data_IF_387784763252
#
_entry.id   IF_387784763252
#
_cell.length_a   1.000
_cell.length_b   1.000
_cell.length_c   1.000
_cell.angle_alpha   90.00
_cell.angle_beta   90.00
_cell.angle_gamma   90.00
#
_symmetry.space_group_name_H-M   'P 1'
#
loop_
_entity.id
_entity.type
_entity.pdbx_description
1 polymer ?
#
# COMPACT_ATOMS: atom_id res chain seq x y z
N UNK A 1 0.46 -10.10 -14.72
CA UNK A 1 -0.41 -9.30 -13.46
C UNK A 1 -0.71 -10.31 -12.34
N UNK A 2 -0.61 -9.26 -11.10
CA UNK A 2 -1.31 -9.89 -9.94
C UNK A 2 -2.46 -10.19 -10.10
N UNK A 3 -3.46 -10.90 -9.57
CA UNK A 3 -4.77 -11.19 -9.60
C UNK A 3 -5.30 -11.94 -8.22
N UNK A 4 -6.68 -11.37 -7.74
CA UNK A 4 -6.94 -12.22 -6.40
C UNK A 4 -6.91 -13.56 -6.85
N UNK A 5 -6.46 -14.25 -6.10
CA UNK A 5 -5.89 -16.18 -5.61
C UNK A 5 -4.48 -16.18 -6.09
N UNK A 6 -4.02 -15.02 -6.37
CA UNK A 6 -2.08 -15.35 -6.80
C UNK A 6 -1.79 -14.62 -5.62
N UNK A 7 -0.42 -15.27 -5.64
CA UNK A 7 0.45 -15.32 -4.11
C UNK A 7 1.30 -14.04 -4.81
N UNK A 8 1.29 -13.19 -3.90
CA UNK A 8 1.75 -11.57 -4.15
C UNK A 8 2.96 -11.96 -4.50
N UNK A 9 4.29 -11.34 -5.17
CA UNK A 9 5.35 -11.46 -5.52
C UNK A 9 5.88 -10.65 -3.87
N UNK A 10 7.14 -11.68 -2.86
CA UNK A 10 7.58 -10.72 -2.05
C UNK A 10 8.48 -9.76 -2.35
N UNK A 11 8.86 -8.83 -1.63
CA UNK A 11 9.86 -7.72 -1.57
C UNK A 11 10.15 -7.42 -0.42
N UNK A 12 11.26 -6.52 -0.59
CA UNK A 12 12.45 -5.46 0.97
C UNK A 12 11.94 -4.64 0.16
N UNK A 13 12.16 -3.50 1.05
CA UNK A 13 12.24 -2.11 0.64
C UNK A 13 12.46 -1.17 1.90
N UNK A 14 13.50 0.06 1.93
CA UNK A 14 13.40 0.84 3.12
C UNK A 14 11.90 1.80 3.14
N UNK A 15 11.91 1.94 4.11
CA UNK A 15 10.71 2.72 4.85
C UNK A 15 10.96 3.71 5.75
N UNK A 16 9.74 4.57 6.30
CA UNK A 16 9.84 4.97 8.16
C UNK A 16 8.18 4.62 8.28
N UNK A 17 8.28 4.77 9.29
CA UNK A 17 6.93 4.80 10.25
C UNK A 17 7.27 6.24 10.97
N UNK A 18 6.81 7.33 11.05
CA UNK A 18 7.02 8.35 12.32
C UNK A 18 8.41 8.41 11.51
N UNK A 19 9.29 8.73 12.67
CA UNK A 19 10.87 9.24 11.98
C UNK A 19 11.63 8.16 11.99
N UNK A 20 11.02 6.73 12.60
CA UNK A 20 11.87 5.75 12.42
C UNK A 20 11.87 5.11 10.88
N UNK A 21 12.97 4.83 10.84
CA UNK A 21 13.72 4.22 9.46
C UNK A 21 14.28 2.90 9.37
N UNK A 22 13.47 2.30 8.62
CA UNK A 22 13.73 0.73 8.79
C UNK A 22 13.55 -0.43 7.35
N UNK A 23 13.53 -1.44 7.42
CA UNK A 23 13.97 -2.18 6.17
C UNK A 23 12.41 -2.71 6.23
N UNK A 24 11.50 -2.60 5.34
CA UNK A 24 10.16 -3.67 4.94
C UNK A 24 10.50 -4.92 4.38
N UNK A 25 10.13 -6.12 4.80
CA UNK A 25 10.16 -7.46 4.20
C UNK A 25 8.36 -7.91 4.14
N UNK A 26 7.34 -8.24 2.83
CA UNK A 26 6.59 -7.61 2.70
C UNK A 26 6.26 -9.64 3.45
N UNK A 27 6.59 -11.05 3.51
CA UNK A 27 6.55 -11.93 4.44
C UNK A 27 6.77 -11.93 5.85
N UNK A 28 7.08 -10.81 6.07
CA UNK A 28 7.25 -10.43 7.41
C UNK A 28 5.84 -10.26 8.05
N UNK A 29 5.61 -8.77 6.87
CA UNK A 29 4.63 -7.99 7.24
C UNK A 29 3.29 -8.69 7.02
N UNK A 30 3.31 -9.74 6.30
CA UNK A 30 2.12 -10.63 6.09
C UNK A 30 1.77 -11.75 7.27
N UNK A 31 3.08 -12.43 7.58
CA UNK A 31 3.05 -13.02 8.09
C UNK A 31 2.04 -13.22 9.83
N UNK A 32 1.85 -12.20 10.29
CA UNK A 32 1.18 -11.79 11.77
C UNK A 32 -0.24 -11.71 11.22
N UNK A 33 -0.84 -10.90 10.10
CA UNK A 33 -2.49 -11.03 10.51
C UNK A 33 -2.88 -10.89 8.74
N UNK A 34 -2.06 -10.53 7.66
CA UNK A 34 -2.71 -10.46 6.44
C UNK A 34 -1.81 -8.69 6.54
N UNK A 35 -2.02 -8.13 5.27
CA UNK A 35 -1.33 -6.58 5.09
C UNK A 35 -2.49 -6.30 3.75
N UNK A 36 -2.41 -4.80 3.89
CA UNK A 36 -3.11 -3.80 2.91
C UNK A 36 -1.81 -3.39 2.28
N UNK A 37 -1.35 -3.50 0.92
CA UNK A 37 -0.67 -2.41 -0.10
C UNK A 37 -1.07 -1.72 -0.88
N UNK A 38 -0.89 -0.25 -0.16
CA UNK A 38 -1.47 1.16 -1.15
C UNK A 38 -0.30 1.52 -1.78
N UNK A 39 -0.81 1.65 -3.44
CA UNK A 39 0.24 1.64 -3.94
C UNK A 39 0.05 3.03 -4.39
N UNK A 40 0.46 4.28 -4.63
CA UNK A 40 0.35 5.19 -5.16
C UNK A 40 1.38 6.42 -6.26
N UNK A 41 1.27 7.23 -7.06
CA UNK A 41 2.31 7.94 -7.52
C UNK A 41 3.14 8.46 -6.75
N UNK A 42 2.69 9.61 -6.09
CA UNK A 42 3.76 10.38 -5.04
C UNK A 42 2.82 10.94 -3.92
N UNK A 43 4.10 11.51 -2.75
CA UNK A 43 3.51 11.75 -1.52
C UNK A 43 2.48 13.34 -1.85
N UNK A 44 2.81 13.95 -2.47
CA UNK A 44 2.60 15.36 -2.35
C UNK A 44 1.60 15.91 -3.48
N UNK A 45 0.77 15.04 -4.42
CA UNK A 45 0.20 14.93 -5.13
C UNK A 45 -1.59 15.22 -4.44
N UNK A 46 -1.90 16.03 -4.27
CA UNK A 46 -3.32 16.64 -4.24
C UNK A 46 -4.11 15.08 -3.92
N UNK A 47 -4.66 14.20 -4.92
CA UNK A 47 -5.76 13.33 -4.54
C UNK A 47 -5.20 12.60 -3.97
N UNK A 48 -3.57 11.80 -3.89
CA UNK A 48 -3.03 10.98 -3.55
C UNK A 48 -2.51 11.39 -1.65
N UNK A 49 -2.54 12.75 -1.47
CA UNK A 49 -2.22 13.16 -0.37
C UNK A 49 -4.21 13.08 0.37
N UNK A 50 -4.91 13.60 0.11
CA UNK A 50 -6.22 13.38 0.01
C UNK A 50 -6.47 11.10 0.90
N UNK A 51 -6.65 10.50 -0.61
CA UNK A 51 -6.58 9.04 -0.19
C UNK A 51 -5.83 8.47 0.96
N UNK A 52 -4.36 8.86 0.74
CA UNK A 52 -3.78 8.55 2.33
C UNK A 52 -4.13 8.93 3.55
N UNK A 53 -4.64 10.58 3.53
CA UNK A 53 -5.28 10.95 4.57
C UNK A 53 -6.45 10.15 5.16
N UNK A 54 -7.40 9.80 4.43
CA UNK A 54 -8.43 8.94 3.98
C UNK A 54 -7.92 7.29 5.15
N UNK A 55 -7.32 6.99 4.25
CA UNK A 55 -6.60 5.65 4.92
C UNK A 55 -5.99 5.98 6.15
N UNK A 56 -5.73 7.10 6.77
CA UNK A 56 -5.05 7.38 7.85
C UNK A 56 -6.19 7.24 9.08
N UNK A 57 -7.52 7.98 8.77
CA UNK A 57 -8.21 8.34 9.47
C UNK A 57 -9.36 6.82 9.84
N UNK A 58 -9.24 5.53 9.41
CA UNK A 58 -9.50 4.39 9.15
C UNK A 58 -8.55 3.78 10.83
N UNK A 59 -9.72 3.11 11.30
CA UNK A 59 -9.47 2.61 12.71
C UNK A 59 -8.85 1.49 12.46
N UNK A 60 -7.53 0.84 12.14
CA UNK A 60 -7.45 -0.51 11.68
C UNK A 60 -7.05 -1.56 12.86
N UNK A 61 -7.19 -1.24 13.93
CA UNK A 61 -6.71 -1.90 15.37
C UNK A 61 -8.03 -2.53 15.28
N UNK A 62 -9.59 -2.30 14.99
CA UNK A 62 -10.41 -2.58 14.97
C UNK A 62 -10.59 -3.87 14.15
N UNK A 63 -9.95 -3.92 13.06
CA UNK A 63 -9.67 -5.25 12.32
C UNK A 63 -9.07 -6.60 13.03
N UNK A 64 -7.67 -6.48 13.25
CA UNK A 64 -7.20 -6.99 14.36
C UNK A 64 -5.49 -6.27 14.38
N UNK A 65 -5.10 -6.69 15.37
CA UNK A 65 -3.81 -5.62 15.78
C UNK A 65 -2.34 -6.29 15.10
N UNK A 66 -2.66 -7.02 14.51
CA UNK A 66 -1.23 -7.33 13.71
C UNK A 66 -1.57 -7.44 12.02
N UNK A 67 -2.67 -6.95 11.88
CA UNK A 67 -2.86 -6.25 10.03
C UNK A 67 -2.02 -5.13 10.41
N UNK A 68 -1.57 -5.17 8.94
CA UNK A 68 -0.37 -3.94 8.42
C UNK A 68 -0.76 -3.32 6.69
N UNK A 69 -0.66 -1.82 7.32
CA UNK A 69 -0.62 -1.13 6.09
C UNK A 69 -0.08 -0.44 5.88
N UNK A 70 0.56 -0.63 4.48
CA UNK A 70 2.13 -0.58 3.73
C UNK A 70 1.93 0.28 2.78
N UNK A 71 2.01 1.53 2.61
CA UNK A 71 1.91 2.39 1.38
C UNK A 71 3.18 2.69 0.83
N UNK A 72 3.28 2.52 -0.91
CA UNK A 72 4.58 2.67 -1.72
C UNK A 72 4.71 3.24 -2.65
N UNK A 73 5.34 3.89 -3.03
CA UNK A 73 6.00 4.83 -3.93
C UNK A 73 7.20 4.91 -4.49
N UNK A 74 7.28 5.62 -5.44
CA UNK A 74 9.02 5.63 -5.79
C UNK A 74 9.74 7.27 -5.38
N UNK A 75 8.81 7.99 -4.20
CA UNK A 75 8.86 8.82 -3.58
C UNK A 75 10.88 8.51 -2.36
N UNK A 76 11.72 9.44 -2.01
CA UNK A 76 12.43 9.56 -1.30
C UNK A 76 12.11 9.02 -0.39
N UNK A 77 13.32 9.01 1.25
CA UNK A 77 12.29 8.41 2.51
C UNK A 77 13.06 9.63 3.06
N UNK A 78 13.24 10.60 2.54
CA UNK A 78 12.94 12.09 2.88
C UNK A 78 11.51 12.88 2.69
N UNK A 79 11.31 12.00 1.12
CA UNK A 79 9.84 13.38 1.30
C UNK A 79 8.73 12.61 2.15
N UNK A 80 8.96 11.06 2.21
CA UNK A 80 8.34 10.14 2.82
C UNK A 80 8.37 11.17 4.75
N UNK A 81 9.40 11.18 4.87
CA UNK A 81 9.16 11.70 6.10
C UNK A 81 8.58 13.29 6.56
N UNK A 82 9.21 13.77 5.61
CA UNK A 82 7.95 15.21 5.53
C UNK A 82 6.79 14.88 5.49
N UNK A 83 6.28 14.32 4.67
CA UNK A 83 5.03 13.83 4.36
C UNK A 83 3.98 13.37 5.64
N UNK A 84 4.59 12.53 6.49
CA UNK A 84 4.40 11.56 7.21
C UNK A 84 4.35 12.43 8.73
N UNK A 85 5.13 13.50 8.72
CA UNK A 85 5.16 14.79 9.83
C UNK A 85 4.17 15.45 9.40
N UNK A 86 3.37 15.96 8.66
CA UNK A 86 2.62 16.67 8.07
C UNK A 86 1.25 16.26 8.23
N UNK A 87 1.29 15.34 8.11
CA UNK A 87 -0.32 14.24 7.97
C UNK A 87 -0.78 13.32 9.15
N UNK A 88 0.47 13.10 9.99
CA UNK A 88 0.32 12.50 11.25
C UNK A 88 -0.06 10.82 10.33
N UNK A 89 0.59 10.66 9.37
CA UNK A 89 0.17 8.97 8.74
C UNK A 89 0.50 7.76 9.74
N UNK A 90 -0.58 7.00 10.43
CA UNK A 90 0.45 6.31 10.95
C UNK A 90 1.21 5.02 11.07
N UNK A 91 0.96 4.31 10.05
CA UNK A 91 1.46 3.10 8.90
C UNK A 91 2.64 3.58 7.95
N UNK A 92 3.65 2.73 7.89
CA UNK A 92 4.85 3.03 7.12
C UNK A 92 4.65 3.39 5.63
N UNK A 93 5.18 3.90 5.23
CA UNK A 93 5.69 4.58 3.59
C UNK A 93 6.84 3.95 3.54
N UNK A 94 7.11 2.62 2.24
CA UNK A 94 7.79 2.73 1.57
C UNK A 94 8.47 3.57 0.77
N UNK A 95 9.97 3.21 0.10
CA UNK A 95 10.47 4.21 -0.87
C UNK A 95 10.88 2.62 -2.41
N UNK A 96 10.18 2.39 -3.32
CA UNK A 96 10.30 1.69 -4.52
C UNK A 96 11.28 2.90 -5.23
N UNK A 97 12.34 3.44 -5.08
CA UNK A 97 12.58 4.59 -5.55
C UNK A 97 13.11 4.16 -7.43
N UNK A 98 13.79 2.84 -7.48
CA UNK A 98 14.00 2.08 -8.95
C UNK A 98 12.62 1.20 -9.18
N UNK A 99 11.81 1.30 -9.17
CA UNK A 99 10.54 1.09 -9.30
C UNK A 99 10.17 -0.38 -9.70
N UNK A 100 11.14 -1.82 -9.58
CA UNK A 100 11.35 -2.53 -9.62
C UNK A 100 10.05 -3.60 -9.14
N UNK A 101 9.36 -2.94 -7.38
CA UNK A 101 8.30 -3.19 -6.55
C UNK A 101 7.11 -3.24 -7.59
N UNK A 102 6.89 -1.90 -7.96
CA UNK A 102 5.74 -1.61 -8.70
C UNK A 102 5.64 -2.30 -10.08
N UNK A 103 6.71 -2.32 -10.79
CA UNK A 103 6.50 -3.58 -12.06
C UNK A 103 6.79 -4.68 -11.88
N UNK A 104 6.69 -5.73 -10.61
CA UNK A 104 6.51 -6.96 -10.28
C UNK A 104 5.28 -7.00 -9.76
N UNK A 105 4.62 -5.71 -9.50
CA UNK A 105 2.89 -6.19 -9.39
C UNK A 105 2.03 -5.85 -10.21
N UNK A 106 3.06 -5.54 -11.78
CA UNK A 106 2.38 -4.82 -12.77
C UNK A 106 1.42 -3.27 -12.77
N UNK A 107 1.61 -2.46 -11.85
CA UNK A 107 0.93 -1.15 -11.75
C UNK A 107 1.23 -0.12 -11.92
N UNK A 108 2.15 -0.17 -12.79
CA UNK A 108 3.12 1.14 -13.28
C UNK A 108 2.21 2.24 -14.32
N UNK A 109 2.44 3.25 -14.61
CA UNK A 109 1.58 3.61 -15.44
C UNK A 109 2.89 3.73 -16.90
N UNK A 110 2.50 3.66 -17.84
CA UNK A 110 3.76 4.30 -19.28
C UNK A 110 4.29 5.59 -18.89
N UNK A 111 3.18 6.43 -19.03
CA UNK A 111 3.92 7.86 -18.35
C UNK A 111 2.42 8.09 -17.94
N UNK A 112 2.79 9.39 -16.66
CA UNK A 112 2.00 9.99 -16.00
C UNK A 112 2.39 11.20 -15.94
N UNK A 113 2.37 12.39 -16.14
CA UNK A 113 2.37 13.87 -16.13
C UNK A 113 3.66 13.83 -16.46
N UNK A 114 4.38 13.28 -17.81
CA UNK A 114 5.46 13.09 -18.56
C UNK A 114 6.45 12.42 -17.42
N UNK A 115 6.13 11.62 -16.70
CA UNK A 115 6.87 10.69 -15.73
C UNK A 115 6.91 9.56 -16.19
N UNK A 116 7.86 8.44 -16.69
CA UNK A 116 7.59 7.06 -16.59
C UNK A 116 7.77 6.20 -15.63
N UNK A 117 6.86 5.18 -15.28
CA UNK A 117 7.05 3.69 -14.78
C UNK A 117 6.62 4.38 -13.44
N UNK A 118 5.94 5.11 -12.92
CA UNK A 118 5.30 6.09 -11.63
C UNK A 118 4.34 4.65 -11.63
N UNK A 119 4.22 4.19 -10.20
CA UNK A 119 2.88 3.52 -9.83
C UNK A 119 1.21 4.54 -10.33
N UNK A 120 0.45 3.43 -10.21
CA UNK A 120 -0.66 3.59 -10.40
C UNK A 120 -1.48 3.35 -9.10
N UNK A 121 -2.52 4.10 -9.01
CA UNK A 121 -3.25 4.13 -7.44
C UNK A 121 -3.72 2.54 -7.26
N UNK A 122 -3.15 1.82 -6.67
CA UNK A 122 -3.65 0.29 -6.65
C UNK A 122 -3.66 -0.07 -5.23
N UNK A 123 -4.83 -1.08 -5.29
CA UNK A 123 -4.82 -1.74 -3.63
C UNK A 123 -4.49 -2.97 -3.56
N UNK A 124 -3.87 -3.94 -2.57
CA UNK A 124 -4.17 -5.24 -2.70
C UNK A 124 -4.43 -5.36 -1.37
N UNK A 125 -5.08 -6.18 -1.15
CA UNK A 125 -5.21 -7.04 0.29
C UNK A 125 -4.94 -8.53 0.55
N UNK A 126 -3.81 -8.80 1.51
CA UNK A 126 -3.25 -10.07 0.99
C UNK A 126 -3.39 -10.57 2.51
N UNK A 127 -3.74 -12.12 2.46
CA UNK A 127 -3.75 -13.07 3.85
C UNK A 127 -2.24 -13.09 3.96
N UNK A 128 -2.24 -13.94 5.73
CA UNK A 128 -0.73 -14.32 6.16
C UNK A 128 -0.01 -14.80 4.78
N UNK A 129 -0.45 -15.63 4.09
CA UNK A 129 0.17 -16.44 3.22
C UNK A 129 0.82 -15.87 1.81
N UNK A 130 0.06 -13.98 1.74
CA UNK A 130 0.43 -13.25 0.56
C UNK A 130 -0.74 -13.41 -0.58
N UNK A 131 -1.83 -14.09 -0.31
CA UNK A 131 -2.81 -14.85 -1.43
C UNK A 131 -3.89 -13.05 -1.36
N UNK A 132 -3.43 -12.87 -2.35
CA UNK A 132 -4.08 -11.25 -3.11
C UNK A 132 -5.93 -12.28 -2.95
N UNK A 133 -6.53 -11.52 -1.64
CA UNK A 133 -8.21 -11.31 -1.23
C UNK A 133 -8.74 -10.24 -1.96
N UNK A 134 -7.98 -9.29 -2.54
CA UNK A 134 -8.86 -8.13 -2.98
C UNK A 134 -7.72 -7.37 -3.56
N UNK A 135 -8.20 -6.60 -4.82
CA UNK A 135 -7.35 -6.12 -5.82
C UNK A 135 -7.91 -4.97 -6.02
N UNK A 136 -8.08 -3.65 -6.28
CA UNK A 136 -8.49 -2.10 -7.18
C UNK A 136 -6.90 -1.85 -7.77
N UNK A 137 -6.87 -1.73 -9.00
CA UNK A 137 -5.97 -0.97 -9.65
C UNK A 137 -6.62 0.45 -10.97
N UNK A 138 -6.62 1.48 -10.32
CA UNK A 138 -6.72 2.64 -11.36
C UNK A 138 -5.81 2.67 -12.45
N UNK A 139 -7.09 2.54 -13.92
CA UNK A 139 -6.79 2.70 -14.93
C UNK A 139 -6.66 4.27 -15.65
N UNK A 140 -6.91 5.12 -14.73
CA UNK A 140 -6.74 6.80 -15.53
C UNK A 140 -5.91 7.23 -13.88
N UNK A 141 -5.11 8.36 -14.38
CA UNK A 141 -4.59 9.33 -13.18
C UNK A 141 -5.54 9.49 -12.32
N UNK A 142 -7.21 10.38 -12.84
CA UNK A 142 -8.12 10.59 -11.88
C UNK A 142 -9.02 9.75 -11.26
N UNK A 143 -8.46 8.29 -11.44
CA UNK A 143 -9.52 7.70 -10.67
C UNK A 143 -9.17 6.82 -9.34
N UNK A 144 -9.78 6.83 -8.30
CA UNK A 144 -9.41 6.44 -7.31
C UNK A 144 -10.72 5.12 -6.75
N UNK A 145 -9.97 3.94 -6.33
CA UNK A 145 -10.11 2.77 -6.59
C UNK A 145 -11.64 2.96 -5.03
N UNK A 146 -12.97 2.58 -4.72
CA UNK A 146 -13.58 2.87 -4.01
C UNK A 146 -13.13 2.33 -2.26
N UNK A 147 -12.87 2.92 -0.87
CA UNK A 147 -12.80 2.37 -0.19
C UNK A 147 -13.86 1.27 0.68
N UNK A 148 -15.39 0.93 -0.30
CA UNK A 148 -16.18 0.25 1.33
C UNK A 148 -15.42 -1.28 0.30
N UNK A 149 -15.55 -1.88 -0.59
CA UNK A 149 -15.22 -2.88 -0.74
C UNK A 149 -13.83 -3.57 -0.51
N UNK A 150 -12.77 -2.50 -0.24
CA UNK A 150 -11.44 -2.53 0.41
C UNK A 150 -11.76 -3.03 1.85
N UNK A 151 -12.47 -1.94 2.79
CA UNK A 151 -12.84 -2.59 3.77
C UNK A 151 -13.55 -3.61 4.09
N UNK A 152 -14.07 -4.34 3.32
CA UNK A 152 -15.09 -5.15 3.45
C UNK A 152 -13.99 -6.69 3.21
N UNK A 153 -13.19 -6.55 2.11
CA UNK A 153 -11.97 -7.48 1.89
C UNK A 153 -11.30 -7.48 3.54
N UNK A 154 -10.79 -6.59 3.94
CA UNK A 154 -9.98 -6.26 5.46
C UNK A 154 -10.83 -6.96 6.66
N UNK A 155 -12.23 -6.64 6.63
CA UNK A 155 -12.82 -7.30 7.74
C UNK A 155 -13.13 -8.86 7.78
N UNK A 156 -13.32 -9.40 5.93
CA UNK A 156 -13.07 -10.62 5.67
C UNK A 156 -12.34 -12.00 6.33
N UNK A 157 -10.74 -10.77 6.46
CA UNK A 157 -10.11 -11.48 7.09
C UNK A 157 -9.78 -11.70 8.95
N UNK A 158 -9.87 -10.37 9.26
CA UNK A 158 -10.19 -11.05 10.33
C UNK A 158 -11.65 -11.97 10.84
N UNK A 159 -12.18 -11.97 9.80
CA UNK A 159 -13.46 -13.14 10.67
C UNK A 159 -13.35 -14.65 10.03
N UNK A 160 -12.09 -14.80 9.40
CA UNK A 160 -11.38 -15.80 8.49
C UNK A 160 -10.57 -16.05 9.68
N UNK A 161 -9.71 -15.71 10.53
CA UNK A 161 -9.16 -15.63 11.49
C UNK A 161 -9.14 -16.06 13.08
N UNK A 162 -10.54 -15.87 13.02
CA UNK A 162 -11.43 -15.87 13.96
C UNK A 162 -11.88 -17.62 14.18
N UNK A 163 -11.45 -18.17 13.40
CA UNK A 163 -12.10 -19.66 13.58
C UNK A 163 -10.03 -20.31 13.88
#
# INVERSE_FOLDING_TARGET
>A
MVDEGDRAPDFELPGLRGSERGVYRLSDCAADGGVLLAFYPCDFSPLCKEKLCTLRDVEWFEFQPEFSVLGISQDSLYAHEEFIGRHDIPFPLLSDTDGRVTRSYDVQYDYWQRQPGLPRRAFFVLDESRTVRYRAVATEATEVPDLGPLLDAVRSLSTLDSD
#
